data_IF_754005408125
#
_entry.id   IF_754005408125
#
_cell.length_a   1.000
_cell.length_b   1.000
_cell.length_c   1.000
_cell.angle_alpha   90.00
_cell.angle_beta   90.00
_cell.angle_gamma   90.00
#
_symmetry.space_group_name_H-M   'P 1'
#
loop_
_entity.id
_entity.type
_entity.pdbx_description
1 polymer ?
#
# COMPACT_ATOMS: atom_id res chain seq x y z
N UNK A 1 23.94 -9.49 21.66
CA UNK A 1 23.21 -10.87 20.62
C UNK A 1 24.21 -10.73 19.75
N UNK A 2 24.18 -12.61 19.82
CA UNK A 2 24.92 -12.86 18.32
C UNK A 2 24.11 -12.84 17.44
N UNK A 3 24.88 -12.42 15.79
CA UNK A 3 24.49 -12.76 14.46
C UNK A 3 23.29 -13.57 14.23
N UNK A 4 23.66 -14.91 14.46
CA UNK A 4 22.30 -15.85 14.70
C UNK A 4 21.40 -15.36 14.77
N UNK A 5 21.29 -15.33 16.38
CA UNK A 5 20.20 -14.78 17.04
C UNK A 5 19.02 -13.42 16.59
N UNK A 6 20.26 -12.74 16.48
CA UNK A 6 19.59 -11.38 15.24
C UNK A 6 18.70 -11.56 14.02
N UNK A 7 19.28 -12.38 13.31
CA UNK A 7 18.62 -12.70 12.00
C UNK A 7 17.06 -13.91 12.09
N UNK A 8 17.59 -14.58 13.12
CA UNK A 8 16.04 -15.66 13.57
C UNK A 8 15.37 -14.52 13.94
N UNK A 9 15.95 -13.22 14.92
CA UNK A 9 14.75 -12.19 14.99
C UNK A 9 13.65 -12.09 13.79
N UNK A 10 14.91 -11.60 13.39
CA UNK A 10 14.29 -9.71 11.79
C UNK A 10 13.10 -11.42 10.83
N UNK A 11 13.77 -12.88 10.72
CA UNK A 11 12.58 -13.80 9.71
C UNK A 11 11.39 -13.97 11.16
N UNK A 12 11.58 -13.80 12.13
CA UNK A 12 10.21 -14.14 12.74
C UNK A 12 9.52 -12.98 12.91
N UNK A 13 10.03 -11.72 12.84
CA UNK A 13 9.39 -10.35 12.75
C UNK A 13 8.81 -9.75 11.44
N UNK A 14 9.51 -10.13 10.37
CA UNK A 14 9.07 -10.35 9.19
C UNK A 14 7.76 -11.19 9.10
N UNK A 15 7.65 -12.45 9.47
CA UNK A 15 6.54 -13.22 9.28
C UNK A 15 5.33 -12.56 10.57
N UNK A 16 6.09 -11.71 11.58
CA UNK A 16 4.79 -10.72 12.45
C UNK A 16 3.82 -9.79 11.54
N UNK A 17 5.50 -8.94 11.04
CA UNK A 17 4.52 -8.26 10.04
C UNK A 17 3.62 -8.18 8.40
N UNK A 18 3.76 -9.51 8.50
CA UNK A 18 2.93 -9.76 7.20
C UNK A 18 1.74 -10.47 8.25
N UNK A 19 1.29 -11.39 9.00
CA UNK A 19 -0.07 -11.52 9.95
C UNK A 19 -0.53 -10.14 10.38
N UNK A 20 0.51 -9.51 11.00
CA UNK A 20 -0.50 -8.29 11.71
C UNK A 20 -0.85 -6.92 10.67
N UNK A 21 -0.95 -7.25 8.98
CA UNK A 21 -1.20 -6.15 8.11
C UNK A 21 -0.65 -5.31 7.93
N UNK A 22 0.38 -4.84 8.74
CA UNK A 22 1.02 -3.81 8.51
C UNK A 22 2.33 -3.62 7.06
N UNK A 23 2.00 -4.65 6.46
CA UNK A 23 2.60 -4.64 5.17
C UNK A 23 2.17 -5.36 4.25
N UNK A 24 2.19 -4.97 2.52
CA UNK A 24 1.67 -5.99 1.58
C UNK A 24 2.43 -6.47 1.25
N UNK A 25 2.62 -8.45 0.80
CA UNK A 25 3.36 -8.76 0.27
C UNK A 25 4.69 -8.68 0.68
N UNK A 26 6.03 -8.23 -0.02
CA UNK A 26 7.09 -7.97 0.03
C UNK A 26 7.85 -6.69 0.84
N UNK A 27 6.48 -5.78 1.22
CA UNK A 27 6.98 -4.12 0.95
C UNK A 27 6.91 -3.75 2.83
N UNK A 28 7.76 -3.15 2.84
CA UNK A 28 8.73 -3.37 4.54
C UNK A 28 9.42 -3.83 4.69
N UNK A 29 10.48 -3.43 5.54
CA UNK A 29 11.85 -4.33 5.86
C UNK A 29 11.71 -4.10 7.06
N UNK A 30 12.41 -5.02 7.71
CA UNK A 30 13.08 -5.43 9.42
C UNK A 30 14.24 -5.30 9.31
N UNK A 31 15.21 -5.20 10.69
CA UNK A 31 16.39 -4.77 10.74
C UNK A 31 16.46 -5.05 12.33
N UNK A 32 17.71 -5.81 12.86
CA UNK A 32 18.12 -5.49 14.17
C UNK A 32 20.00 -5.79 14.16
N UNK A 33 19.92 -4.35 14.85
CA UNK A 33 21.31 -3.66 15.52
C UNK A 33 21.86 -4.95 16.62
N UNK A 34 22.97 -5.60 15.81
CA UNK A 34 24.23 -6.55 16.60
C UNK A 34 25.20 -5.55 17.13
N UNK A 35 25.61 -4.78 16.54
CA UNK A 35 26.75 -4.05 16.97
C UNK A 35 26.68 -2.16 16.75
N UNK A 36 27.59 -1.94 17.46
CA UNK A 36 27.58 0.04 17.06
C UNK A 36 27.88 0.24 15.57
N UNK A 37 28.62 -0.84 15.54
CA UNK A 37 28.64 -0.41 13.24
C UNK A 37 28.29 -1.65 12.51
N UNK A 38 27.04 -2.45 12.99
CA UNK A 38 26.21 -2.94 12.03
C UNK A 38 25.06 -3.60 12.76
N UNK A 39 24.26 -3.81 11.36
CA UNK A 39 23.06 -4.47 11.38
C UNK A 39 22.82 -5.37 10.34
N UNK A 40 21.89 -6.49 10.83
CA UNK A 40 21.02 -7.17 9.97
C UNK A 40 19.93 -6.72 9.68
N UNK A 41 19.57 -7.54 8.48
CA UNK A 41 18.23 -6.77 7.79
C UNK A 41 17.78 -7.77 6.97
N UNK A 42 16.29 -7.52 5.81
CA UNK A 42 15.78 -8.34 5.27
C UNK A 42 16.30 -8.06 3.88
N UNK A 43 16.38 -9.28 2.78
CA UNK A 43 16.95 -8.78 1.43
C UNK A 43 16.05 -8.29 0.97
N UNK A 44 16.60 -7.85 -0.46
CA UNK A 44 15.51 -7.07 -1.06
C UNK A 44 14.59 -8.15 -2.12
N UNK A 45 13.36 -7.81 -2.15
CA UNK A 45 12.10 -8.52 -2.81
C UNK A 45 11.97 -10.20 -2.81
N UNK A 46 12.63 -10.48 -1.60
CA UNK A 46 11.78 -11.90 -0.74
C UNK A 46 10.60 -12.04 -0.06
N UNK A 47 9.66 -13.06 -0.18
CA UNK A 47 8.88 -13.30 0.12
C UNK A 47 9.12 -13.71 1.61
N UNK A 48 8.36 -13.26 2.75
CA UNK A 48 8.60 -13.23 4.16
C UNK A 48 8.17 -14.75 4.91
N UNK A 49 7.42 -15.53 3.93
CA UNK A 49 6.92 -16.33 3.82
C UNK A 49 7.81 -17.67 4.11
N UNK A 50 8.83 -17.28 3.16
CA UNK A 50 9.94 -18.65 2.31
C UNK A 50 11.19 -17.63 3.35
N UNK A 51 11.76 -16.65 3.99
CA UNK A 51 13.12 -16.50 4.39
C UNK A 51 13.04 -17.45 5.54
N UNK A 52 14.39 -17.77 5.44
CA UNK A 52 15.05 -18.06 6.25
C UNK A 52 16.55 -17.15 7.19
N UNK A 53 17.06 -17.46 7.99
CA UNK A 53 18.29 -16.66 8.89
C UNK A 53 19.30 -16.88 7.92
N UNK A 54 19.78 -17.81 7.00
CA UNK A 54 20.91 -17.54 6.37
C UNK A 54 20.53 -16.41 4.88
N UNK A 55 19.57 -15.71 4.69
CA UNK A 55 18.64 -14.90 3.54
C UNK A 55 18.62 -13.41 4.30
N UNK A 56 19.27 -13.40 5.59
CA UNK A 56 19.09 -12.73 6.45
C UNK A 56 20.87 -11.43 5.91
N UNK A 57 20.89 -10.16 5.79
CA UNK A 57 21.73 -9.78 5.20
C UNK A 57 22.49 -8.93 6.27
N UNK A 58 23.75 -9.04 6.76
CA UNK A 58 24.69 -8.30 7.92
C UNK A 58 24.74 -7.32 6.89
N UNK A 59 25.09 -5.81 7.27
CA UNK A 59 24.77 -3.91 7.05
C UNK A 59 25.76 -3.83 7.70
N UNK A 60 26.60 -2.66 7.29
CA UNK A 60 27.60 -1.64 8.01
C UNK A 60 26.82 -0.61 8.08
N UNK A 61 26.74 0.05 9.36
CA UNK A 61 26.11 1.26 9.68
C UNK A 61 26.55 2.13 9.28
N UNK A 62 27.89 2.55 8.71
CA UNK A 62 28.56 3.59 8.63
C UNK A 62 28.52 3.88 6.83
N UNK A 63 29.46 2.75 6.40
CA UNK A 63 29.31 2.97 4.88
C UNK A 63 28.30 1.99 3.75
N UNK A 64 27.46 1.11 4.47
CA UNK A 64 26.17 0.40 4.12
C UNK A 64 26.75 -0.89 3.08
N UNK A 65 28.15 -1.07 3.39
CA UNK A 65 29.18 -2.23 2.55
C UNK A 65 27.60 -3.46 3.41
N UNK A 66 28.04 -4.21 2.30
CA UNK A 66 27.63 -5.77 3.48
C UNK A 66 28.64 -6.89 1.90
N UNK A 67 28.44 -8.30 2.63
CA UNK A 67 29.20 -8.95 1.78
C UNK A 67 28.11 -9.85 1.05
N UNK A 68 28.71 -11.30 0.45
CA UNK A 68 27.81 -11.84 0.05
C UNK A 68 27.07 -11.61 -1.14
N UNK A 69 26.17 -12.71 -1.96
CA UNK A 69 25.38 -12.61 -2.73
C UNK A 69 24.07 -11.88 -3.06
N UNK A 70 23.91 -12.27 -1.33
CA UNK A 70 22.07 -11.86 -1.54
C UNK A 70 22.49 -10.70 -1.03
N UNK A 71 21.41 -9.53 -2.06
CA UNK A 71 21.09 -7.94 -2.17
C UNK A 71 20.28 -7.50 -0.75
N UNK A 72 20.65 -7.26 0.43
CA UNK A 72 19.95 -6.49 1.60
C UNK A 72 18.83 -5.61 0.28
N UNK A 73 17.61 -4.99 1.49
CA UNK A 73 17.11 -4.18 1.26
C UNK A 73 17.36 -2.65 0.64
N UNK A 74 16.85 -2.27 -0.23
CA UNK A 74 16.63 -1.09 -0.73
C UNK A 74 16.77 -0.11 -0.06
N UNK A 75 16.01 0.15 1.05
CA UNK A 75 16.14 1.11 2.20
C UNK A 75 16.96 0.83 3.72
N UNK A 76 17.98 -0.31 3.67
CA UNK A 76 18.64 -0.15 4.89
C UNK A 76 19.13 1.00 5.23
N UNK A 77 19.58 2.27 4.02
CA UNK A 77 20.07 3.25 4.53
C UNK A 77 19.22 4.03 5.47
N UNK A 78 17.99 4.16 5.56
CA UNK A 78 17.20 4.57 6.09
C UNK A 78 16.82 3.94 7.72
N UNK A 79 17.28 2.57 8.01
CA UNK A 79 17.66 1.78 9.39
C UNK A 79 19.19 2.48 9.58
N UNK A 80 20.19 2.76 8.87
CA UNK A 80 21.49 2.99 9.07
C UNK A 80 21.51 4.57 9.82
N UNK A 81 20.22 5.18 9.38
CA UNK A 81 20.68 7.03 9.48
C UNK A 81 19.83 6.77 11.31
N UNK A 82 18.80 5.79 11.43
CA UNK A 82 18.11 5.83 12.70
C UNK A 82 19.12 4.73 13.62
N UNK A 83 19.74 3.65 13.41
CA UNK A 83 20.78 3.41 14.47
C UNK A 83 21.81 4.42 14.39
N UNK A 84 22.40 5.27 13.25
CA UNK A 84 23.32 6.48 14.02
C UNK A 84 22.83 7.83 14.97
N UNK A 85 21.65 7.85 14.88
CA UNK A 85 21.42 9.19 15.30
C UNK A 85 20.96 8.91 17.11
N UNK A 86 20.41 7.21 16.89
CA UNK A 86 20.04 6.44 18.59
C UNK A 86 20.37 5.59 18.36
N UNK A 87 21.26 5.72 19.34
CA UNK A 87 22.20 4.33 19.99
C UNK A 87 21.66 3.25 20.71
N UNK A 88 20.80 3.54 21.03
CA UNK A 88 19.86 3.29 21.57
C UNK A 88 18.50 1.83 21.19
N UNK A 89 18.62 1.90 20.17
CA UNK A 89 17.71 1.49 19.26
C UNK A 89 18.22 0.60 18.72
N UNK A 90 17.58 -1.11 19.07
CA UNK A 90 17.94 -2.06 19.09
C UNK A 90 17.23 -2.65 17.65
N UNK A 91 15.94 -2.24 17.55
CA UNK A 91 15.19 -2.58 16.22
C UNK A 91 14.51 -1.14 15.49
N UNK A 92 14.24 -1.74 13.79
CA UNK A 92 13.77 -0.82 12.84
C UNK A 92 12.78 -1.92 12.50
N UNK A 93 11.55 -1.06 11.80
CA UNK A 93 10.47 -1.78 11.32
C UNK A 93 10.01 -0.57 9.92
N UNK A 94 9.92 -0.89 8.90
CA UNK A 94 9.51 0.12 7.90
C UNK A 94 7.83 -1.11 7.23
N UNK A 95 7.18 0.23 7.65
CA UNK A 95 5.67 -0.40 7.09
C UNK A 95 4.76 0.39 6.23
N UNK A 96 3.83 -0.04 5.41
CA UNK A 96 2.82 0.24 4.82
C UNK A 96 1.45 0.41 5.11
N UNK A 97 1.23 0.67 7.00
CA UNK A 97 -0.28 0.49 7.05
C UNK A 97 -1.22 1.44 6.82
N UNK A 98 -1.95 1.88 7.03
CA UNK A 98 -3.08 1.93 5.99
C UNK A 98 -3.46 3.86 6.43
N UNK A 99 -3.99 4.14 7.78
CA UNK A 99 -4.04 5.13 8.33
C UNK A 99 -2.53 6.40 8.49
N UNK A 100 -1.50 5.76 8.56
CA UNK A 100 -0.17 5.98 8.65
C UNK A 100 0.11 6.85 7.05
N UNK A 101 -0.07 6.32 5.76
CA UNK A 101 -0.26 6.08 4.83
C UNK A 101 -1.03 7.31 4.49
N UNK A 102 -2.07 7.05 4.99
CA UNK A 102 -3.22 8.53 4.39
C UNK A 102 -2.37 9.82 4.86
N UNK A 103 -2.21 9.91 6.20
CA UNK A 103 -0.89 10.59 6.72
C UNK A 103 -0.24 11.21 5.83
N UNK A 104 0.95 9.98 5.19
CA UNK A 104 1.99 10.88 4.11
C UNK A 104 1.26 11.11 2.94
N UNK A 105 0.19 11.03 2.75
CA UNK A 105 -0.18 11.40 1.35
C UNK A 105 -0.91 13.10 1.53
N UNK A 106 -0.89 13.60 2.97
CA UNK A 106 -2.03 14.45 3.08
C UNK A 106 -0.86 15.74 3.34
N UNK A 107 -1.36 16.84 3.94
CA UNK A 107 -0.73 17.74 3.79
C UNK A 107 -0.25 17.79 5.29
N UNK A 108 0.62 16.97 5.73
CA UNK A 108 0.90 17.10 7.74
C UNK A 108 2.19 16.98 7.64
N UNK A 109 2.47 18.14 7.77
CA UNK A 109 4.46 18.22 8.57
C UNK A 109 4.53 17.72 9.62
N UNK A 110 3.80 17.50 10.67
CA UNK A 110 4.12 16.73 11.74
C UNK A 110 2.58 17.48 12.96
N UNK A 111 2.40 16.04 13.70
CA UNK A 111 0.96 16.30 14.62
C UNK A 111 1.61 15.51 16.08
N UNK A 112 0.96 16.23 16.98
CA UNK A 112 0.93 15.84 18.18
C UNK A 112 -0.20 13.92 18.12
N UNK A 113 0.15 13.21 18.95
CA UNK A 113 -0.23 11.88 18.66
C UNK A 113 -1.16 12.11 20.26
N UNK A 114 -0.74 12.62 20.77
CA UNK A 114 -1.81 12.30 22.53
C UNK A 114 -0.65 11.47 23.59
N UNK A 115 -1.49 11.62 24.88
CA UNK A 115 -0.83 10.82 25.53
C UNK A 115 -1.12 9.70 25.85
N UNK A 116 -2.02 9.01 24.73
CA UNK A 116 -2.57 7.50 25.05
C UNK A 116 -1.21 6.78 23.98
N UNK A 117 -0.42 7.69 23.47
CA UNK A 117 0.72 6.85 22.16
C UNK A 117 2.39 7.24 22.46
N UNK A 118 2.92 6.84 23.72
CA UNK A 118 3.77 7.33 24.66
C UNK A 118 4.88 7.31 24.00
N UNK A 119 5.26 6.31 23.39
CA UNK A 119 6.28 5.32 22.64
C UNK A 119 6.59 6.36 21.28
N UNK A 120 5.50 7.36 20.38
CA UNK A 120 5.33 7.94 20.08
C UNK A 120 6.06 9.60 20.43
N UNK A 121 6.46 9.75 21.50
CA UNK A 121 6.64 10.95 21.94
C UNK A 121 5.67 11.87 21.40
N UNK A 122 6.19 13.54 22.11
CA UNK A 122 5.52 14.42 21.99
C UNK A 122 4.71 15.13 20.39
N UNK A 123 5.50 14.43 18.98
CA UNK A 123 5.38 14.62 17.99
C UNK A 123 5.91 13.58 17.41
N UNK A 124 5.21 13.51 16.35
CA UNK A 124 5.20 12.21 14.99
C UNK A 124 5.57 13.12 13.32
N UNK A 125 6.84 13.10 13.19
CA UNK A 125 7.11 14.10 11.94
C UNK A 125 6.60 13.36 10.50
N UNK A 126 6.06 14.00 9.25
CA UNK A 126 6.23 13.51 7.95
C UNK A 126 7.58 13.94 7.40
N UNK A 127 8.42 12.99 7.22
CA UNK A 127 9.57 13.07 6.37
C UNK A 127 9.48 13.51 4.86
N UNK A 128 9.92 14.54 4.63
CA UNK A 128 9.81 15.10 3.25
C UNK A 128 9.59 14.04 2.15
N UNK A 129 9.13 14.25 0.70
CA UNK A 129 9.52 13.45 -0.22
C UNK A 129 10.64 12.96 -1.15
N UNK A 130 10.65 11.59 -1.08
CA UNK A 130 11.91 11.09 -1.20
C UNK A 130 11.73 9.95 -2.55
N UNK A 131 12.20 9.41 -3.55
CA UNK A 131 11.89 8.25 -3.98
C UNK A 131 12.30 7.48 -2.93
N UNK A 132 11.87 6.04 -3.13
CA UNK A 132 12.17 4.83 -2.68
C UNK A 132 13.05 4.23 -3.07
N UNK A 133 14.44 4.14 -1.91
CA UNK A 133 15.64 3.76 -1.68
C UNK A 133 16.87 4.45 -2.28
N UNK A 134 16.55 5.79 -2.48
CA UNK A 134 17.40 7.05 -3.14
C UNK A 134 17.94 8.16 -1.86
N UNK A 135 19.30 8.56 -1.24
CA UNK A 135 20.06 9.63 -0.90
C UNK A 135 19.00 10.60 -0.52
N UNK A 136 18.12 10.72 -1.26
CA UNK A 136 16.95 12.04 -1.14
C UNK A 136 16.07 11.54 0.03
N UNK A 137 15.41 10.32 -0.04
CA UNK A 137 14.64 9.93 1.34
C UNK A 137 15.77 9.58 2.24
N UNK A 138 16.50 9.08 2.58
CA UNK A 138 17.63 9.23 3.51
C UNK A 138 17.84 10.28 4.41
N UNK A 139 17.99 11.27 3.17
CA UNK A 139 18.66 12.65 3.65
C UNK A 139 16.92 13.35 4.75
N UNK A 140 16.39 12.94 4.11
CA UNK A 140 14.63 13.27 4.59
C UNK A 140 14.28 12.92 6.14
N UNK A 141 14.97 11.27 5.78
CA UNK A 141 14.14 11.12 7.19
C UNK A 141 15.86 11.19 8.47
N UNK A 142 16.85 11.54 8.21
CA UNK A 142 18.47 12.25 9.15
C UNK A 142 17.24 13.62 9.38
N UNK A 143 17.13 14.35 9.11
CA UNK A 143 16.28 15.90 9.15
C UNK A 143 15.18 15.62 10.04
N UNK A 144 13.66 14.37 9.58
CA UNK A 144 13.15 14.22 10.70
C UNK A 144 13.59 13.55 11.74
N UNK A 145 14.66 13.02 12.46
CA UNK A 145 15.13 12.88 13.31
C UNK A 145 15.55 13.91 14.09
N UNK A 146 15.67 14.96 13.91
CA UNK A 146 16.09 16.02 14.54
C UNK A 146 14.98 16.27 15.42
N UNK A 147 13.64 15.93 15.07
CA UNK A 147 12.11 16.39 15.55
C UNK A 147 11.57 15.92 15.96
N UNK A 148 11.59 14.80 15.49
CA UNK A 148 10.21 13.39 15.86
C UNK A 148 10.62 13.20 17.30
N UNK A 149 9.91 13.20 18.38
CA UNK A 149 9.48 13.09 19.47
C UNK A 149 9.64 11.84 20.41
N UNK A 150 9.64 10.61 19.42
CA UNK A 150 9.76 9.23 19.40
C UNK A 150 10.04 8.24 18.58
N UNK A 151 9.59 6.91 18.74
CA UNK A 151 10.09 5.60 18.02
C UNK A 151 9.31 5.72 16.36
N UNK A 152 8.57 6.45 15.82
CA UNK A 152 8.15 6.56 14.56
C UNK A 152 8.39 7.88 14.05
N UNK A 153 8.56 7.90 12.79
CA UNK A 153 8.21 8.91 11.53
C UNK A 153 7.95 8.28 10.30
N UNK A 154 6.40 9.27 9.84
CA UNK A 154 5.72 8.93 8.66
C UNK A 154 7.25 9.79 7.46
N UNK A 155 6.82 8.73 5.88
CA UNK A 155 7.22 9.40 5.17
C UNK A 155 6.29 9.62 3.88
N UNK A 156 6.39 11.09 3.60
CA UNK A 156 5.51 11.40 2.70
C UNK A 156 5.87 10.58 1.54
N UNK A 157 3.78 10.52 1.67
CA UNK A 157 3.83 9.24 0.03
C UNK A 157 3.94 8.18 0.17
N UNK A 158 4.73 7.37 0.99
CA UNK A 158 5.11 6.14 0.94
C UNK A 158 4.47 5.51 2.42
N UNK A 159 4.72 5.17 3.17
CA UNK A 159 4.51 4.46 4.62
C UNK A 159 5.16 5.11 6.24
N UNK A 160 5.48 4.40 6.96
CA UNK A 160 6.45 5.09 8.00
C UNK A 160 7.43 4.01 8.52
N UNK A 161 8.15 4.36 8.93
CA UNK A 161 9.48 3.82 9.87
C UNK A 161 9.10 4.04 10.99
N UNK A 162 9.36 2.47 12.50
CA UNK A 162 9.22 2.87 13.77
C UNK A 162 9.75 1.87 14.35
N UNK A 163 10.85 2.15 15.37
CA UNK A 163 12.01 1.84 15.70
C UNK A 163 11.81 1.87 17.37
N UNK A 164 12.73 0.60 18.35
CA UNK A 164 12.76 0.93 19.65
C UNK A 164 13.75 0.20 20.43
N UNK A 165 13.69 0.07 20.80
CA UNK A 165 14.95 -0.55 22.06
C UNK A 165 15.10 -2.40 22.24
N UNK A 166 13.66 -2.44 21.63
CA UNK A 166 13.29 -4.50 21.53
C UNK A 166 12.06 -4.00 20.20
N UNK A 167 12.21 -5.67 20.05
CA UNK A 167 11.01 -5.88 18.49
C UNK A 167 9.53 -5.21 19.40
N UNK A 168 9.44 -5.95 20.57
CA UNK A 168 8.15 -5.02 20.50
C UNK A 168 7.66 -3.83 20.91
N UNK A 169 8.84 -2.37 21.22
CA UNK A 169 8.58 -1.65 21.37
C UNK A 169 8.45 -1.08 19.90
N UNK A 170 9.04 -1.40 19.18
CA UNK A 170 9.21 -0.96 17.65
C UNK A 170 7.70 -1.33 16.87
N UNK A 171 6.86 -2.55 17.16
CA UNK A 171 6.11 -3.14 16.66
C UNK A 171 4.34 -2.25 17.54
N UNK A 172 4.74 -2.05 18.73
CA UNK A 172 4.15 -1.39 19.37
C UNK A 172 3.93 0.23 19.05
N UNK A 173 5.13 1.03 18.82
CA UNK A 173 5.22 2.71 18.38
C UNK A 173 4.78 2.12 16.80
N UNK A 174 4.33 1.15 15.91
CA UNK A 174 3.83 0.79 14.17
C UNK A 174 2.35 0.41 15.10
N UNK A 175 1.85 0.11 15.95
CA UNK A 175 0.71 0.17 16.20
C UNK A 175 -0.20 1.75 16.95
N UNK A 176 0.75 1.94 17.60
CA UNK A 176 0.32 3.41 17.78
C UNK A 176 0.08 4.05 16.98
N UNK A 177 1.05 4.47 16.31
CA UNK A 177 1.13 5.28 14.74
C UNK A 177 0.16 4.84 13.98
N UNK A 178 -0.66 3.69 13.94
CA UNK A 178 -2.10 4.10 13.24
C UNK A 178 -3.34 4.34 13.93
N UNK A 179 -3.27 4.02 15.05
CA UNK A 179 -4.12 4.52 16.21
C UNK A 179 -4.56 6.16 15.80
N UNK A 180 -3.05 6.35 16.65
CA UNK A 180 -2.73 7.88 16.42
C UNK A 180 -3.03 8.33 15.40
N UNK A 181 -2.63 8.00 14.04
CA UNK A 181 -2.97 8.81 12.82
C UNK A 181 -4.65 8.57 12.49
N UNK A 182 -5.24 7.52 12.99
CA UNK A 182 -6.95 7.44 13.00
C UNK A 182 -7.09 8.52 13.72
N UNK A 183 -7.09 8.79 14.88
CA UNK A 183 -7.76 9.82 15.90
C UNK A 183 -7.19 11.33 15.40
N UNK A 184 -5.77 11.35 15.30
CA UNK A 184 -6.26 12.92 14.70
C UNK A 184 -6.62 13.30 13.42
N UNK A 185 -6.88 12.21 12.52
CA UNK A 185 -7.55 12.61 11.20
C UNK A 185 -9.54 13.01 11.72
N UNK A 186 -10.15 11.96 12.66
CA UNK A 186 -11.18 12.02 12.94
C UNK A 186 -11.30 13.61 13.89
N UNK A 187 -10.70 13.77 15.08
CA UNK A 187 -10.09 15.12 15.58
C UNK A 187 -10.56 16.09 14.63
N UNK A 188 -9.54 16.17 13.49
CA UNK A 188 -10.02 17.47 12.67
C UNK A 188 -10.98 17.54 12.06
N UNK A 189 -11.23 16.36 11.30
CA UNK A 189 -12.45 16.37 10.57
C UNK A 189 -13.78 17.18 12.01
N UNK A 190 -13.93 16.26 13.40
CA UNK A 190 -14.83 16.81 14.05
C UNK A 190 -14.63 18.36 14.10
N UNK A 191 -13.51 18.70 14.77
CA UNK A 191 -13.37 20.39 14.99
C UNK A 191 -13.68 21.29 13.42
N UNK A 192 -13.52 20.86 12.33
CA UNK A 192 -13.58 21.78 11.13
C UNK A 192 -15.23 21.95 11.08
N UNK A 193 -15.96 20.53 11.48
CA UNK A 193 -17.53 20.43 11.54
C UNK A 193 -18.22 20.95 12.32
N UNK A 194 -17.52 21.22 13.52
CA UNK A 194 -18.15 21.40 14.60
C UNK A 194 -18.91 20.56 15.43
N UNK A 195 -18.87 19.44 15.34
CA UNK A 195 -19.45 18.16 15.45
C UNK A 195 -18.85 17.62 16.90
N UNK A 196 -19.76 16.94 17.63
CA UNK A 196 -19.25 16.13 18.71
C UNK A 196 -19.08 15.03 18.91
N UNK A 197 -19.12 14.15 17.58
CA UNK A 197 -19.25 12.49 17.55
C UNK A 197 -19.24 12.70 16.08
N UNK A 198 -18.44 12.35 14.79
CA UNK A 198 -18.81 11.55 14.02
C UNK A 198 -17.95 9.86 13.88
N UNK A 199 -18.85 8.95 12.68
CA UNK A 199 -18.58 8.03 12.23
C UNK A 199 -17.28 7.86 10.49
N UNK A 200 -16.91 7.09 10.27
CA UNK A 200 -15.97 6.95 8.98
C UNK A 200 -17.42 7.11 7.42
N UNK A 201 -18.40 6.83 7.90
CA UNK A 201 -19.69 7.01 6.88
C UNK A 201 -19.90 8.41 6.68
N UNK A 202 -19.75 9.38 7.54
CA UNK A 202 -20.04 10.91 7.71
C UNK A 202 -18.90 11.18 7.14
N UNK A 203 -17.34 11.07 7.52
CA UNK A 203 -16.50 11.10 6.93
C UNK A 203 -16.46 11.37 5.52
N UNK A 204 -16.78 10.15 5.18
CA UNK A 204 -16.66 9.52 3.87
C UNK A 204 -17.30 10.44 3.18
N UNK A 205 -18.52 10.61 3.63
CA UNK A 205 -19.83 11.41 2.46
C UNK A 205 -19.38 13.11 2.46
N UNK A 206 -18.75 13.51 3.63
CA UNK A 206 -18.38 14.93 3.99
C UNK A 206 -17.27 14.88 2.80
N UNK A 207 -16.44 14.26 2.81
CA UNK A 207 -15.31 14.05 1.34
C UNK A 207 -15.65 14.03 0.03
N UNK A 208 -16.46 12.95 -0.31
CA UNK A 208 -17.43 12.87 -1.57
C UNK A 208 -18.16 14.10 -1.95
N UNK A 209 -18.84 15.08 -0.86
CA UNK A 209 -19.35 15.89 -1.50
C UNK A 209 -18.35 17.21 -1.71
N UNK A 210 -17.27 17.11 -0.88
CA UNK A 210 -16.25 18.02 -1.72
C UNK A 210 -15.44 17.78 -2.85
N UNK A 211 -15.83 15.96 -3.64
CA UNK A 211 -14.90 15.85 -4.93
C UNK A 211 -15.48 15.40 -5.50
N UNK A 212 -17.29 15.25 -5.50
CA UNK A 212 -18.20 14.45 -6.34
C UNK A 212 -18.08 15.74 -7.96
N UNK A 213 -17.81 15.26 -8.85
CA UNK A 213 -17.90 16.20 -10.09
C UNK A 213 -19.29 15.47 -10.99
N UNK A 214 -20.31 16.44 -11.48
CA UNK A 214 -21.37 16.04 -12.42
C UNK A 214 -21.08 15.19 -13.61
N UNK A 215 -21.74 14.29 -13.41
CA UNK A 215 -21.34 13.20 -14.38
C UNK A 215 -23.14 12.70 -15.06
N UNK A 216 -22.86 12.43 -16.35
CA UNK A 216 -24.50 12.15 -16.88
C UNK A 216 -24.38 10.55 -17.46
N UNK A 217 -23.23 9.69 -17.29
CA UNK A 217 -23.29 8.54 -17.31
C UNK A 217 -24.13 7.75 -16.34
N UNK A 218 -25.36 7.09 -16.41
CA UNK A 218 -26.02 5.74 -15.45
C UNK A 218 -25.28 4.88 -15.59
N UNK A 219 -24.57 4.36 -14.27
CA UNK A 219 -24.08 3.31 -13.82
C UNK A 219 -25.43 2.11 -14.14
N UNK A 220 -25.86 1.45 -14.85
CA UNK A 220 -27.23 0.56 -14.64
C UNK A 220 -26.76 -1.05 -14.82
N UNK A 221 -25.20 -1.20 -14.47
CA UNK A 221 -24.74 -2.46 -15.34
C UNK A 221 -24.36 -3.60 -14.59
N UNK A 222 -24.36 -3.49 -13.01
CA UNK A 222 -23.87 -4.02 -11.96
C UNK A 222 -24.57 -4.18 -10.59
N UNK A 223 -25.03 -4.74 -9.67
CA UNK A 223 -25.35 -5.01 -8.75
C UNK A 223 -25.15 -6.23 -8.09
N UNK A 224 -24.87 -5.72 -6.45
CA UNK A 224 -24.86 -6.69 -5.79
C UNK A 224 -25.78 -8.39 -6.19
N UNK A 225 -24.89 -9.70 -6.17
CA UNK A 225 -23.51 -10.08 -5.30
C UNK A 225 -22.49 -9.63 -6.45
N UNK A 226 -21.58 -8.72 -6.49
CA UNK A 226 -20.24 -8.68 -6.63
C UNK A 226 -19.43 -9.97 -7.12
N UNK A 227 -18.81 -10.17 -8.18
CA UNK A 227 -17.86 -11.54 -8.56
C UNK A 227 -16.78 -10.65 -8.64
N UNK A 228 -15.58 -12.45 -8.20
CA UNK A 228 -14.30 -12.53 -8.44
C UNK A 228 -14.59 -13.70 -9.45
N UNK A 229 -12.66 -13.96 -10.59
CA UNK A 229 -12.67 -14.53 -10.70
C UNK A 229 -11.41 -15.15 -11.49
N UNK A 230 -11.14 -15.72 -12.21
CA UNK A 230 -9.90 -16.35 -12.42
C UNK A 230 -10.25 -17.38 -13.97
N UNK A 231 -9.04 -17.12 -14.59
CA UNK A 231 -8.53 -17.55 -15.74
C UNK A 231 -8.26 -18.60 -15.83
N UNK A 232 -9.08 -19.77 -16.75
CA UNK A 232 -8.60 -21.25 -16.99
C UNK A 232 -8.14 -21.66 -18.29
N UNK A 233 -7.70 -22.49 -19.09
CA UNK A 233 -7.52 -23.30 -20.64
C UNK A 233 -8.90 -22.60 -21.53
N UNK A 234 -10.03 -23.58 -20.55
CA UNK A 234 -11.14 -23.28 -21.80
C UNK A 234 -12.47 -21.84 -21.33
N UNK A 235 -11.86 -20.82 -20.23
CA UNK A 235 -12.42 -20.01 -20.06
C UNK A 235 -12.07 -19.06 -18.73
N UNK A 236 -13.48 -19.04 -17.93
CA UNK A 236 -12.67 -18.96 -16.21
C UNK A 236 -13.73 -19.28 -15.62
N UNK A 237 -13.22 -19.36 -14.49
CA UNK A 237 -14.19 -19.61 -12.98
C UNK A 237 -14.66 -18.14 -12.96
N UNK A 238 -16.39 -17.92 -12.34
CA UNK A 238 -16.45 -17.12 -11.99
C UNK A 238 -17.24 -17.20 -10.17
N UNK A 239 -16.71 -16.20 -9.71
CA UNK A 239 -16.80 -16.42 -7.88
C UNK A 239 -18.13 -15.77 -7.81
N UNK A 240 -19.29 -16.31 -7.18
CA UNK A 240 -20.47 -15.16 -7.02
C UNK A 240 -20.83 -15.82 -5.43
N UNK A 241 -20.75 -14.85 -4.18
CA UNK A 241 -21.06 -15.20 -3.09
C UNK A 241 -20.27 -16.40 -2.86
N UNK A 242 -20.69 -18.08 -2.57
CA UNK A 242 -20.11 -19.63 -2.11
C UNK A 242 -20.24 -20.18 -3.22
N UNK A 243 -20.58 -19.88 -4.60
CA UNK A 243 -20.93 -20.47 -5.73
C UNK A 243 -19.35 -20.53 -6.55
N UNK A 244 -19.27 -21.52 -7.19
CA UNK A 244 -18.16 -21.11 -8.62
C UNK A 244 -19.06 -22.07 -9.76
N UNK A 245 -18.84 -20.61 -10.46
CA UNK A 245 -19.58 -21.32 -12.29
C UNK A 245 -18.56 -20.99 -13.47
N UNK A 246 -18.43 -21.94 -14.08
CA UNK A 246 -17.38 -22.69 -15.23
C UNK A 246 -18.18 -21.36 -16.69
N UNK A 247 -17.58 -20.16 -17.19
CA UNK A 247 -17.84 -19.90 -18.13
C UNK A 247 -17.03 -19.65 -18.93
N UNK A 248 -17.54 -20.35 -20.29
CA UNK A 248 -16.66 -20.67 -21.53
C UNK A 248 -16.54 -19.38 -22.33
N UNK A 249 -15.51 -19.39 -22.74
CA UNK A 249 -15.55 -17.81 -23.61
C UNK A 249 -16.48 -17.71 -24.90
N UNK A 250 -17.02 -16.45 -24.72
CA UNK A 250 -17.79 -15.76 -25.69
C UNK A 250 -19.68 -16.40 -25.37
N UNK A 251 -19.49 -17.62 -24.36
CA UNK A 251 -20.54 -18.13 -24.08
C UNK A 251 -21.43 -18.06 -22.97
N UNK A 252 -22.02 -16.52 -22.75
CA UNK A 252 -22.82 -16.45 -21.46
C UNK A 252 -23.82 -16.87 -21.26
N UNK A 253 -24.22 -18.05 -20.09
CA UNK A 253 -25.08 -18.70 -19.89
C UNK A 253 -26.29 -17.34 -20.10
N UNK A 254 -27.60 -17.82 -19.85
CA UNK A 254 -28.17 -17.29 -19.29
C UNK A 254 -28.79 -17.30 -17.48
N UNK A 255 -29.08 -16.27 -17.02
CA UNK A 255 -28.92 -15.98 -15.56
C UNK A 255 -27.50 -15.86 -14.81
N UNK A 256 -26.65 -15.65 -15.80
CA UNK A 256 -25.60 -14.94 -15.06
C UNK A 256 -25.41 -13.88 -14.61
N UNK A 257 -24.71 -13.34 -13.29
CA UNK A 257 -24.56 -11.92 -12.77
C UNK A 257 -24.45 -11.18 -14.18
N UNK A 258 -24.50 -9.77 -14.36
CA UNK A 258 -24.15 -8.86 -15.65
C UNK A 258 -22.61 -8.70 -15.58
N UNK A 259 -22.10 -8.86 -14.64
CA UNK A 259 -20.53 -8.58 -14.44
C UNK A 259 -19.79 -9.60 -15.39
N UNK A 260 -20.25 -10.85 -14.91
CA UNK A 260 -20.18 -11.98 -16.10
C UNK A 260 -19.67 -11.75 -17.39
N UNK A 261 -20.18 -11.17 -17.95
CA UNK A 261 -20.04 -10.11 -19.42
C UNK A 261 -18.83 -9.43 -19.31
N UNK A 262 -18.77 -8.58 -18.32
CA UNK A 262 -17.34 -7.52 -17.86
C UNK A 262 -15.88 -8.49 -17.76
N UNK A 263 -16.35 -9.31 -17.12
CA UNK A 263 -14.95 -10.33 -16.72
C UNK A 263 -14.48 -11.13 -18.21
N UNK A 264 -15.45 -11.62 -18.96
CA UNK A 264 -15.25 -11.87 -20.29
C UNK A 264 -14.74 -11.21 -21.72
N UNK A 265 -14.79 -10.20 -21.26
CA UNK A 265 -14.25 -8.82 -22.15
C UNK A 265 -13.01 -8.66 -21.78
N UNK A 266 -12.62 -8.48 -20.92
CA UNK A 266 -11.69 -7.85 -20.04
C UNK A 266 -10.76 -9.07 -19.97
N UNK A 267 -10.83 -10.37 -20.15
CA UNK A 267 -10.14 -11.54 -20.23
C UNK A 267 -9.64 -11.88 -21.91
N UNK A 268 -10.54 -11.53 -22.52
CA UNK A 268 -10.50 -11.18 -24.48
C UNK A 268 -9.28 -10.28 -24.81
N UNK A 269 -9.12 -9.19 -23.89
CA UNK A 269 -8.95 -7.61 -24.36
C UNK A 269 -7.26 -7.72 -23.66
N UNK A 270 -7.47 -8.15 -22.27
CA UNK A 270 -5.62 -8.34 -21.87
C UNK A 270 -5.65 -10.06 -21.34
N UNK A 271 -4.73 -10.90 -22.31
CA UNK A 271 -4.63 -12.20 -21.97
C UNK A 271 -3.48 -11.86 -20.97
N UNK A 272 -2.80 -10.87 -20.36
CA UNK A 272 -2.00 -11.21 -19.22
C UNK A 272 -3.11 -11.53 -17.95
N UNK A 273 -3.96 -10.98 -18.09
CA UNK A 273 -5.12 -11.00 -16.79
C UNK A 273 -5.11 -12.46 -16.68
N UNK A 274 -4.74 -12.88 -15.15
CA UNK A 274 -5.07 -14.55 -14.87
C UNK A 274 -6.50 -14.02 -13.45
N UNK A 275 -6.20 -13.16 -12.61
CA UNK A 275 -7.22 -13.11 -11.61
C UNK A 275 -7.60 -11.84 -11.76
N UNK A 276 -9.27 -11.60 -11.59
CA UNK A 276 -10.28 -10.37 -11.36
C UNK A 276 -10.98 -10.32 -10.22
N UNK A 277 -10.67 -9.51 -9.34
CA UNK A 277 -10.97 -9.06 -7.99
C UNK A 277 -12.18 -8.06 -8.10
N UNK A 278 -12.96 -7.75 -7.37
CA UNK A 278 -14.19 -6.28 -7.08
C UNK A 278 -13.62 -6.21 -5.85
N UNK A 279 -13.86 -4.71 -5.72
CA UNK A 279 -13.36 -3.77 -4.57
C UNK A 279 -14.43 -3.17 -4.19
N UNK A 280 -15.57 -3.87 -3.19
CA UNK A 280 -16.95 -2.84 -3.13
C UNK A 280 -16.41 -2.40 -1.64
N UNK A 281 -15.55 -2.29 -1.07
CA UNK A 281 -14.89 -1.34 -0.32
C UNK A 281 -15.91 0.19 0.34
N UNK A 282 -16.18 0.62 1.17
CA UNK A 282 -16.66 1.96 0.92
C UNK A 282 -15.45 3.06 0.56
N UNK A 283 -14.51 3.22 0.38
CA UNK A 283 -13.99 4.32 0.01
C UNK A 283 -14.17 4.12 -1.57
N UNK A 284 -13.65 3.36 -1.84
CA UNK A 284 -13.51 2.22 -2.92
C UNK A 284 -15.21 3.25 -4.37
N UNK A 285 -16.20 2.76 -3.56
CA UNK A 285 -17.26 2.91 -3.85
C UNK A 285 -17.45 3.95 -3.57
N UNK A 286 -17.10 5.11 -2.81
CA UNK A 286 -17.26 6.80 -3.04
C UNK A 286 -16.69 7.40 -3.54
N UNK A 287 -14.91 6.91 -4.45
CA UNK A 287 -14.51 7.83 -4.88
C UNK A 287 -15.20 7.13 -6.72
N UNK A 288 -15.67 5.77 -6.28
CA UNK A 288 -15.85 5.77 -8.63
C UNK A 288 -17.36 6.45 -8.38
N UNK A 289 -17.77 6.96 -7.28
CA UNK A 289 -18.75 7.95 -7.13
C UNK A 289 -18.74 9.27 -7.52
N UNK A 290 -17.55 9.78 -7.24
CA UNK A 290 -17.32 10.96 -7.41
C UNK A 290 -16.78 11.08 -9.03
N UNK A 291 -16.85 10.42 -10.29
CA UNK A 291 -16.58 10.29 -11.46
C UNK A 291 -15.06 11.30 -11.74
N UNK A 292 -14.00 11.01 -10.83
CA UNK A 292 -12.75 11.15 -10.73
C UNK A 292 -12.08 10.16 -11.47
N UNK A 293 -10.30 10.85 -12.12
CA UNK A 293 -9.17 9.76 -12.36
C UNK A 293 -8.25 10.12 -10.80
N UNK A 294 -8.46 8.52 -10.72
CA UNK A 294 -7.65 8.05 -9.37
C UNK A 294 -5.83 7.88 -9.58
N UNK A 295 -5.38 9.47 -8.98
CA UNK A 295 -3.92 9.35 -9.29
C UNK A 295 -2.64 8.86 -8.04
N UNK A 296 -1.64 8.31 -8.05
CA UNK A 296 -0.80 7.72 -6.77
C UNK A 296 -1.00 8.41 -5.84
N UNK A 297 -1.15 8.76 -4.90
CA UNK A 297 -0.72 9.66 -3.37
C UNK A 297 0.34 8.61 -2.66
N UNK A 298 0.32 7.30 -3.29
CA UNK A 298 1.11 6.49 -2.61
C UNK A 298 2.29 5.91 -3.67
N UNK A 299 3.42 5.75 -3.42
CA UNK A 299 4.31 4.85 -4.11
C UNK A 299 4.26 3.70 -4.74
N UNK A 300 3.56 2.75 -3.85
CA UNK A 300 3.14 1.56 -3.91
C UNK A 300 2.42 1.71 -5.22
N UNK A 301 1.17 2.43 -5.23
CA UNK A 301 -0.02 2.98 -5.98
C UNK A 301 1.05 2.87 -7.38
N UNK A 302 1.37 3.81 -7.79
CA UNK A 302 2.56 4.44 -8.91
C UNK A 302 3.18 2.77 -9.44
N UNK A 303 3.40 2.08 -8.51
CA UNK A 303 4.47 0.73 -8.67
C UNK A 303 3.61 -0.18 -8.95
N UNK A 304 2.70 -0.64 -8.50
CA UNK A 304 1.65 -1.65 -8.81
C UNK A 304 0.34 -1.45 -9.63
N UNK A 305 0.27 -0.28 -9.48
CA UNK A 305 -1.56 -0.48 -9.69
C UNK A 305 -0.94 0.58 -11.16
N UNK A 306 -0.49 1.52 -10.75
CA UNK A 306 -0.06 2.30 -12.24
C UNK A 306 -0.13 3.77 -12.04
N UNK A 307 -0.37 4.69 -13.36
CA UNK A 307 0.07 5.68 -12.85
C UNK A 307 -1.34 6.72 -12.81
N UNK A 308 -2.40 6.12 -13.58
CA UNK A 308 -3.69 6.42 -12.64
C UNK A 308 -4.94 5.36 -13.33
N UNK A 309 -5.51 5.58 -12.52
CA UNK A 309 -6.81 4.36 -12.56
C UNK A 309 -8.09 5.02 -13.15
N UNK A 310 -8.83 5.26 -13.87
CA UNK A 310 -9.99 6.14 -14.57
C UNK A 310 -11.35 5.28 -14.03
N UNK A 311 -12.52 5.90 -13.78
CA UNK A 311 -13.42 5.56 -13.00
C UNK A 311 -14.43 5.55 -14.82
N UNK A 312 -15.12 4.77 -14.84
CA UNK A 312 -15.65 4.31 -16.32
C UNK A 312 -17.29 3.93 -15.78
N UNK A 313 -17.76 5.08 -16.59
CA UNK A 313 -19.48 4.30 -16.57
C UNK A 313 -19.49 3.83 -18.55
N UNK A 314 -20.21 2.68 -18.58
CA UNK A 314 -20.44 2.30 -19.78
C UNK A 314 -20.41 0.66 -19.96
N UNK A 315 -20.41 0.35 -21.27
CA UNK A 315 -20.36 -0.80 -21.80
C UNK A 315 -18.85 -2.05 -21.58
N UNK A 316 -18.75 -2.98 -21.17
CA UNK A 316 -17.52 -3.97 -20.71
C UNK A 316 -16.29 -3.85 -21.72
N UNK A 317 -16.42 -3.53 -22.92
CA UNK A 317 -15.62 -2.82 -23.97
C UNK A 317 -14.61 -1.86 -22.93
N UNK A 318 -15.33 -0.78 -22.84
CA UNK A 318 -14.65 0.63 -22.38
C UNK A 318 -14.09 0.17 -20.99
N UNK A 319 -14.32 -0.09 -19.97
CA UNK A 319 -13.65 -0.60 -18.66
C UNK A 319 -12.32 -1.60 -19.17
N UNK A 320 -12.66 -2.72 -20.17
CA UNK A 320 -11.74 -3.26 -20.68
C UNK A 320 -10.64 -2.78 -21.06
N UNK A 321 -10.79 -1.60 -22.18
CA UNK A 321 -9.95 -1.08 -22.27
C UNK A 321 -9.31 0.11 -21.51
N UNK A 322 -9.62 0.34 -20.48
CA UNK A 322 -9.14 1.46 -19.26
C UNK A 322 -7.77 0.82 -18.69
N UNK A 323 -8.13 -0.99 -18.37
CA UNK A 323 -7.01 -1.61 -17.76
C UNK A 323 -5.74 -2.21 -18.61
N UNK A 324 -5.26 -1.13 -20.01
CA UNK A 324 -4.17 -1.72 -20.82
C UNK A 324 -2.93 -1.12 -20.21
N UNK A 325 -3.09 -0.17 -19.21
CA UNK A 325 -2.23 0.79 -18.87
C UNK A 325 -2.18 0.86 -17.46
N UNK A 326 -3.23 0.01 -16.55
CA UNK A 326 -3.53 0.05 -15.47
C UNK A 326 -4.13 -1.19 -14.85
N UNK A 327 -3.86 -1.78 -13.78
CA UNK A 327 -4.16 -3.22 -13.41
C UNK A 327 -5.09 -2.92 -12.71
N UNK A 328 -5.47 -1.68 -12.29
CA UNK A 328 -6.95 -1.77 -11.80
C UNK A 328 -7.78 -0.65 -12.52
N UNK A 329 -9.55 -0.48 -12.27
CA UNK A 329 -10.37 0.77 -12.98
C UNK A 329 -11.24 0.80 -12.27
N UNK A 330 -12.09 1.96 -11.82
CA UNK A 330 -12.39 2.49 -11.17
C UNK A 330 -14.09 1.75 -12.17
N UNK A 331 -15.23 1.15 -11.42
CA UNK A 331 -16.60 0.90 -11.84
C UNK A 331 -17.62 2.12 -10.86
N UNK A 332 -18.19 3.03 -12.31
CA UNK A 332 -18.80 3.84 -11.32
C UNK A 332 -19.79 3.47 -10.53
N UNK A 333 -20.26 4.26 -9.41
CA UNK A 333 -21.30 3.59 -8.57
C UNK A 333 -20.72 2.18 -7.69
N UNK A 334 -20.09 1.52 -8.49
CA UNK A 334 -19.59 -0.03 -7.89
C UNK A 334 -18.04 -0.35 -7.21
N UNK A 335 -17.65 0.75 -6.94
CA UNK A 335 -15.98 0.37 -6.23
C UNK A 335 -15.34 0.20 -7.74
N UNK A 336 -14.00 -1.13 -6.96
CA UNK A 336 -13.31 -1.18 -8.47
C UNK A 336 -12.76 -2.75 -8.93
N UNK A 337 -12.84 -2.61 -10.17
CA UNK A 337 -12.23 -3.94 -10.31
C UNK A 337 -10.58 -4.27 -10.02
N UNK A 338 -10.01 -5.09 -10.01
CA UNK A 338 -8.42 -5.12 -9.36
C UNK A 338 -8.19 -6.62 -9.71
N UNK A 339 -7.13 -6.20 -10.88
CA UNK A 339 -6.57 -7.50 -12.30
C UNK A 339 -5.17 -7.70 -11.58
N UNK A 340 -4.90 -8.71 -11.67
CA UNK A 340 -3.38 -9.30 -11.33
C UNK A 340 -3.19 -10.95 -12.57
N UNK A 341 -1.81 -10.82 -12.55
CA UNK A 341 -1.29 -12.55 -13.26
C UNK A 341 -1.51 -13.43 -12.10
N UNK A 342 -1.35 -13.44 -10.81
CA UNK A 342 -1.50 -13.87 -9.69
C UNK A 342 -2.54 -13.70 -8.76
N UNK A 343 -3.06 -14.38 -8.03
CA UNK A 343 -4.19 -14.53 -7.20
C UNK A 343 -4.05 -13.29 -5.79
N UNK A 344 -2.45 -13.70 -5.66
CA UNK A 344 -1.49 -12.57 -4.65
C UNK A 344 -1.74 -10.96 -5.42
N UNK A 345 -1.15 -10.96 -6.89
CA UNK A 345 -1.12 -9.88 -7.73
C UNK A 345 -2.86 -9.27 -7.35
N UNK A 346 -3.41 -9.89 -7.71
CA UNK A 346 -4.88 -9.17 -7.38
C UNK A 346 -5.35 -8.59 -6.13
N UNK A 347 -5.03 -9.24 -5.49
CA UNK A 347 -5.36 -9.00 -3.63
C UNK A 347 -4.43 -7.92 -3.56
N UNK A 348 -3.11 -7.95 -4.05
CA UNK A 348 -2.38 -6.14 -3.81
C UNK A 348 -2.60 -5.35 -4.35
N UNK A 349 -3.44 -5.63 -5.43
CA UNK A 349 -4.35 -4.50 -6.29
C UNK A 349 -5.22 -3.57 -5.72
N UNK A 350 -5.83 -4.45 -5.06
CA UNK A 350 -6.95 -4.61 -4.15
C UNK A 350 -7.04 -3.82 -3.27
N UNK A 351 -5.91 -4.18 -2.33
CA UNK A 351 -5.91 -3.58 -0.86
C UNK A 351 -5.00 -1.88 -1.06
N UNK A 352 -4.36 -1.51 -1.96
CA UNK A 352 -3.50 -0.49 -2.70
C UNK A 352 -4.37 0.46 -3.51
N UNK A 353 -5.20 -0.09 -4.00
CA UNK A 353 -6.56 1.02 -4.51
C UNK A 353 -7.77 1.42 -3.37
N UNK A 354 -7.83 0.54 -2.43
CA UNK A 354 -8.71 0.52 -0.96
C UNK A 354 -7.72 2.12 -0.53
N UNK A 355 -6.70 1.51 -0.34
CA UNK A 355 -5.60 2.48 0.82
C UNK A 355 -5.66 3.92 0.28
N UNK A 356 -5.30 4.08 -1.21
CA UNK A 356 -5.29 5.02 -1.94
C UNK A 356 -6.53 5.65 -2.30
N UNK A 357 -7.78 5.40 -2.04
CA UNK A 357 -9.43 5.96 -2.35
C UNK A 357 -9.34 6.65 -1.00
N UNK A 358 -8.89 5.79 0.47
CA UNK A 358 -8.94 6.21 1.91
C UNK A 358 -7.91 7.65 1.83
N UNK A 359 -7.00 7.47 1.41
CA UNK A 359 -5.74 8.69 1.75
C UNK A 359 -6.58 10.20 0.38
N UNK A 360 -7.09 9.53 -0.36
CA UNK A 360 -8.09 10.77 -1.37
C UNK A 360 -9.28 11.45 -0.29
N UNK A 361 -9.66 10.46 0.30
CA UNK A 361 -11.42 10.93 0.60
C UNK A 361 -10.42 11.78 2.19
N UNK A 362 -9.81 11.24 3.11
CA UNK A 362 -9.26 11.73 4.39
C UNK A 362 -8.43 12.63 4.20
N UNK A 363 -7.18 13.25 2.93
CA UNK A 363 -6.32 13.57 2.70
C UNK A 363 -7.49 15.00 2.29
N UNK A 364 -8.43 14.63 1.65
CA UNK A 364 -9.21 16.10 0.87
C UNK A 364 -9.49 16.74 2.44
N UNK A 365 -10.44 16.22 3.20
CA UNK A 365 -10.79 16.78 4.78
C UNK A 365 -9.62 17.34 5.21
N UNK A 366 -8.46 16.94 5.66
CA UNK A 366 -6.86 17.47 6.05
C UNK A 366 -6.55 18.80 5.26
N UNK A 367 -7.10 18.81 3.73
CA UNK A 367 -6.68 19.78 3.19
C UNK A 367 -6.47 19.70 1.54
N UNK A 368 -5.28 20.55 1.14
CA UNK A 368 -4.78 19.85 0.02
C UNK A 368 -4.09 18.37 -0.34
N UNK A 369 -4.68 17.56 -1.41
CA UNK A 369 -4.13 16.52 -1.35
C UNK A 369 -2.98 16.59 -2.84
N UNK A 370 -2.18 16.40 -2.65
CA UNK A 370 -0.78 16.58 -4.46
C UNK A 370 -0.49 15.24 -4.92
N UNK A 371 -1.24 14.70 -6.11
CA UNK A 371 -0.44 12.95 -6.48
C UNK A 371 1.17 13.43 -6.10
N UNK A 372 1.46 12.16 -6.72
CA UNK A 372 3.01 12.05 -6.85
C UNK A 372 3.29 12.45 -8.13
N UNK A 373 4.05 13.07 -8.43
CA UNK A 373 4.84 13.86 -9.98
C UNK A 373 4.30 12.59 -11.01
N UNK A 374 4.34 12.83 -11.86
CA UNK A 374 3.53 12.41 -13.34
C UNK A 374 5.21 11.06 -13.57
N UNK A 375 6.20 11.87 -13.75
CA UNK A 375 7.83 11.40 -13.96
C UNK A 375 7.98 10.15 -12.97
N UNK A 376 7.82 11.05 -11.67
CA UNK A 376 8.23 10.08 -10.22
C UNK A 376 7.29 8.45 -10.53
N UNK A 377 5.80 9.07 -10.69
CA UNK A 377 4.81 7.27 -11.01
C UNK A 377 5.66 7.06 -12.52
N UNK A 378 6.00 7.04 -13.01
CA UNK A 378 6.21 6.78 -14.40
C UNK A 378 7.58 6.01 -14.26
N UNK A 379 8.36 6.82 -13.57
CA UNK A 379 10.06 5.81 -13.19
C UNK A 379 9.58 4.48 -12.31
N UNK A 380 8.71 5.13 -11.09
CA UNK A 380 8.52 3.79 -10.14
C UNK A 380 7.61 2.67 -11.07
N UNK A 381 6.92 3.33 -11.70
CA UNK A 381 5.95 1.71 -12.72
C UNK A 381 7.15 1.07 -13.68
N UNK A 382 7.82 1.65 -14.26
CA UNK A 382 9.07 1.28 -15.34
C UNK A 382 10.07 0.44 -14.37
N UNK A 383 10.35 0.56 -13.26
CA UNK A 383 11.43 0.06 -12.17
C UNK A 383 10.53 -1.24 -11.68
N UNK A 384 9.34 -0.89 -11.61
CA UNK A 384 8.65 -1.97 -11.04
C UNK A 384 8.90 -3.11 -11.85
N UNK A 385 7.92 -2.81 -13.41
CA UNK A 385 7.27 -3.94 -14.10
C UNK A 385 8.79 -4.70 -14.37
N UNK A 386 10.03 -4.04 -14.70
CA UNK A 386 11.35 -4.39 -15.14
C UNK A 386 11.69 -5.35 -14.02
N UNK A 387 11.89 -4.83 -12.80
CA UNK A 387 11.92 -5.91 -11.23
C UNK A 387 11.55 -7.22 -11.38
N UNK A 388 9.93 -7.03 -11.66
CA UNK A 388 9.11 -7.94 -11.76
C UNK A 388 8.72 -9.27 -12.37
N UNK A 389 9.59 -8.56 -13.86
CA UNK A 389 9.58 -9.68 -15.15
C UNK A 389 10.69 -10.38 -14.86
N UNK A 390 12.16 -9.92 -14.25
CA UNK A 390 13.40 -10.76 -13.59
C UNK A 390 12.67 -11.99 -13.13
N UNK A 391 12.23 -11.26 -11.52
CA UNK A 391 11.31 -12.79 -10.57
C UNK A 391 10.98 -13.41 -11.43
N UNK A 392 9.89 -13.20 -12.58
CA UNK A 392 9.18 -14.28 -13.31
C UNK A 392 9.56 -15.48 -13.94
N UNK A 393 10.73 -14.46 -14.40
CA UNK A 393 11.96 -15.77 -15.55
C UNK A 393 12.67 -16.03 -14.86
N UNK A 394 12.54 -15.79 -13.27
CA UNK A 394 13.75 -16.98 -12.57
C UNK A 394 13.22 -18.08 -11.84
N UNK A 395 12.04 -17.98 -11.75
CA UNK A 395 11.32 -18.60 -11.00
C UNK A 395 10.70 -20.26 -12.19
N UNK A 396 10.78 -19.31 -13.24
CA UNK A 396 10.46 -20.56 -14.13
C UNK A 396 11.72 -21.56 -15.18
N UNK A 397 12.97 -21.08 -14.60
CA UNK A 397 14.56 -22.03 -14.63
C UNK A 397 14.29 -22.71 -13.24
#
# INVERSE_FOLDING_TARGET
MTEQQAKELVVAAGLRLVESGLIARTWGNVSCRISDTQFVITPSGRDYLSLAAADIVPVSIDDLSYTGHIKPSGERGIHAEIYRYHPEVQFVIHTHQEYASVLSAADVAQFAPGPNYPLLGGSVVCAAYGLPGTKTLRRSIRTALQTTGGGAIIMKHHGAVCFGKTEEEAFLAASDLELACRDYIMARYLQQKQLPQADDDQLRRCALTMLAKPHSGKSNYFAPPYCNSERTADGFLLQVGDKQLKVAPGRLPAGLPPEAALHDAIYKANPDIQYILHSDAPDAIAVSQANLTLRPLLDDFAQIVGTQVKTVFGPPAKVAGALKHASAVLLGNHGALCCGATAGDAAAVKMIVEKNCKALLCGTLLGKVTPISKVDSLLMRVVYLKKYSKQISANKG
#
